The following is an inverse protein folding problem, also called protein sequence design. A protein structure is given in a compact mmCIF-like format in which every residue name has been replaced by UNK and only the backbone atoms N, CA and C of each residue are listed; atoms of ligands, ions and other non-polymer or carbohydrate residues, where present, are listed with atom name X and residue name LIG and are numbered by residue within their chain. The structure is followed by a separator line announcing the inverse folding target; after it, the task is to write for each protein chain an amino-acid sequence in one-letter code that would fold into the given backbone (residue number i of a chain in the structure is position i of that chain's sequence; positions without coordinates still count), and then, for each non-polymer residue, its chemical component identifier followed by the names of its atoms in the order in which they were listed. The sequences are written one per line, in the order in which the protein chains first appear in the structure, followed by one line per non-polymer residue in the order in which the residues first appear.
data_IF_822958711254
#
_entry.id   IF_822958711254
#
_cell.length_a   1.000
_cell.length_b   1.000
_cell.length_c   1.000
_cell.angle_alpha   90.00
_cell.angle_beta   90.00
_cell.angle_gamma   90.00
#
_symmetry.space_group_name_H-M   'P 1'
#
loop_
_entity.id
_entity.type
_entity.pdbx_description
1 polymer ?
#
# COMPACT_ATOMS: atom_id res chain seq x y z
N UNK A 1 16.67 -17.92 -41.57
CA UNK A 1 15.78 -17.92 -40.11
C UNK A 1 14.06 -17.92 -40.55
N UNK A 2 13.47 -18.57 -40.60
CA UNK A 2 12.21 -17.93 -40.67
C UNK A 2 11.06 -17.92 -39.32
N UNK A 3 11.48 -16.52 -38.78
CA UNK A 3 10.75 -15.70 -38.17
C UNK A 3 9.49 -15.68 -38.37
N UNK A 4 8.62 -16.79 -38.37
CA UNK A 4 7.17 -16.48 -39.41
C UNK A 4 6.11 -16.82 -38.39
N UNK A 5 5.07 -15.53 -38.91
CA UNK A 5 4.17 -15.70 -38.00
C UNK A 5 3.65 -15.80 -36.18
N UNK A 6 3.78 -16.80 -36.44
CA UNK A 6 4.20 -17.33 -34.60
C UNK A 6 4.31 -17.00 -33.79
N UNK A 7 5.58 -15.86 -34.22
CA UNK A 7 6.55 -15.52 -33.18
C UNK A 7 5.56 -13.64 -33.45
N UNK A 8 5.67 -13.45 -33.83
CA UNK A 8 4.65 -12.48 -34.27
C UNK A 8 3.40 -12.24 -33.55
N UNK A 9 2.78 -13.37 -33.45
CA UNK A 9 1.21 -13.65 -32.63
C UNK A 9 1.35 -13.48 -31.57
N UNK A 10 2.81 -14.85 -31.07
CA UNK A 10 3.35 -14.49 -29.28
C UNK A 10 3.36 -12.97 -28.92
N UNK A 11 4.48 -12.64 -29.75
CA UNK A 11 4.86 -10.93 -29.59
C UNK A 11 3.32 -10.23 -28.94
N UNK A 12 2.36 -10.58 -29.96
CA UNK A 12 1.31 -9.55 -30.16
C UNK A 12 0.44 -9.81 -28.64
N UNK A 13 0.24 -11.04 -28.29
CA UNK A 13 -0.19 -11.45 -27.25
C UNK A 13 0.47 -10.92 -26.00
N UNK A 14 1.69 -11.26 -25.56
CA UNK A 14 2.77 -11.02 -24.49
C UNK A 14 2.16 -9.37 -24.65
N UNK A 15 2.19 -8.26 -25.76
CA UNK A 15 1.84 -6.80 -25.55
C UNK A 15 0.81 -6.60 -24.90
N UNK A 16 -0.45 -7.41 -25.53
CA UNK A 16 -1.76 -7.04 -25.65
C UNK A 16 -1.94 -7.31 -24.05
N UNK A 17 -1.33 -8.35 -23.33
CA UNK A 17 -1.32 -8.96 -21.94
C UNK A 17 -0.74 -7.42 -20.93
N UNK A 18 0.18 -7.17 -21.55
CA UNK A 18 0.94 -6.31 -20.88
C UNK A 18 -0.04 -4.83 -20.75
N UNK A 19 -0.37 -4.43 -22.51
CA UNK A 19 -1.21 -3.38 -21.89
C UNK A 19 -2.81 -3.39 -21.16
N UNK A 20 -3.07 -4.54 -21.28
CA UNK A 20 -4.01 -4.82 -19.91
C UNK A 20 -3.53 -4.53 -19.09
N UNK A 21 -2.73 -5.43 -18.90
CA UNK A 21 -2.06 -5.22 -16.92
C UNK A 21 -1.51 -3.43 -16.76
N UNK A 22 -1.17 -2.75 -17.60
CA UNK A 22 -0.79 -1.68 -17.53
C UNK A 22 -1.90 -0.75 -17.33
N UNK A 23 -3.01 -1.11 -18.31
CA UNK A 23 -4.47 -0.19 -18.07
C UNK A 23 -4.94 -0.59 -17.09
N UNK A 24 -5.37 -1.24 -16.46
CA UNK A 24 -5.60 -1.96 -14.97
C UNK A 24 -4.71 -1.02 -14.00
N UNK A 25 -3.55 -1.75 -13.77
CA UNK A 25 -2.62 -0.97 -12.95
C UNK A 25 -2.46 0.63 -13.21
N UNK A 26 -2.91 1.26 -14.34
CA UNK A 26 -3.10 3.03 -14.07
C UNK A 26 -4.83 3.29 -13.82
N UNK A 27 -5.65 1.93 -14.09
CA UNK A 27 -6.48 2.58 -13.45
C UNK A 27 -6.57 2.02 -11.72
N UNK A 28 -5.82 1.63 -11.14
CA UNK A 28 -5.57 0.76 -10.25
C UNK A 28 -4.62 1.87 -9.21
N UNK A 29 -3.18 2.58 -9.88
CA UNK A 29 -2.95 3.58 -9.40
C UNK A 29 -3.21 4.80 -10.08
N UNK A 30 -4.58 5.26 -10.42
CA UNK A 30 -5.57 6.31 -10.19
C UNK A 30 -5.96 6.39 -8.42
N UNK A 31 -5.52 7.50 -8.06
CA UNK A 31 -4.86 7.67 -6.49
C UNK A 31 -6.18 7.28 -5.97
N UNK A 32 -6.21 6.10 -5.44
CA UNK A 32 -7.19 6.09 -3.95
C UNK A 32 -6.72 7.54 -3.30
N UNK A 33 -6.15 8.22 -3.41
CA UNK A 33 -6.34 9.67 -2.81
C UNK A 33 -7.22 10.48 -2.54
N UNK A 34 -8.14 10.02 -3.50
CA UNK A 34 -9.73 11.15 -3.21
C UNK A 34 -10.19 10.71 -2.20
N UNK A 35 -10.62 9.39 -1.04
CA UNK A 35 -11.40 9.04 -0.34
C UNK A 35 -10.91 9.25 0.94
N UNK A 36 -9.42 10.03 1.37
CA UNK A 36 -9.29 10.88 2.80
C UNK A 36 -8.42 12.07 2.79
N UNK A 37 -9.17 13.17 2.12
CA UNK A 37 -8.74 14.32 2.19
C UNK A 37 -9.83 15.21 3.26
N UNK A 38 -9.88 15.11 4.39
CA UNK A 38 -10.37 15.44 5.39
C UNK A 38 -9.65 16.69 5.86
N UNK A 39 -9.74 17.77 5.86
CA UNK A 39 -9.59 19.23 6.17
C UNK A 39 -8.50 19.37 6.93
N UNK A 40 -6.89 19.67 6.83
CA UNK A 40 -6.64 19.22 8.15
C UNK A 40 -5.32 20.40 7.45
N UNK A 41 -5.35 21.63 8.00
CA UNK A 41 -5.27 22.80 8.45
C UNK A 41 -3.81 22.48 8.76
N UNK A 42 -2.35 22.54 8.20
CA UNK A 42 -1.22 22.80 8.64
C UNK A 42 -1.05 24.15 9.44
N UNK A 43 -0.47 24.30 11.01
CA UNK A 43 0.83 24.32 10.92
C UNK A 43 1.11 23.77 12.44
N UNK A 44 2.22 22.79 12.16
CA UNK A 44 3.15 23.15 13.25
C UNK A 44 4.15 21.99 13.44
N UNK A 45 5.47 22.22 14.24
CA UNK A 45 7.30 20.90 13.94
C UNK A 45 6.63 19.68 14.64
N UNK A 46 5.39 19.29 14.16
CA UNK A 46 5.23 18.04 14.72
C UNK A 46 5.49 16.57 13.97
N UNK A 47 5.62 15.15 14.06
CA UNK A 47 5.68 14.35 13.89
C UNK A 47 5.08 14.20 12.22
N UNK A 48 5.79 14.42 11.12
CA UNK A 48 5.26 14.29 9.80
C UNK A 48 5.18 12.92 9.13
N UNK A 49 5.34 12.09 9.84
CA UNK A 49 4.66 10.70 9.45
C UNK A 49 3.96 10.17 10.49
N UNK A 50 2.92 9.30 10.31
CA UNK A 50 2.07 8.41 10.63
C UNK A 50 2.41 6.87 10.42
N UNK A 51 2.82 5.93 11.21
CA UNK A 51 3.42 4.65 11.02
C UNK A 51 1.61 3.52 11.13
N UNK A 52 1.58 3.33 9.93
CA UNK A 52 0.26 2.15 9.75
C UNK A 52 0.59 1.20 9.55
N UNK A 53 0.31 0.18 10.30
CA UNK A 53 0.16 -0.77 10.68
C UNK A 53 -1.15 -1.83 10.15
N UNK A 54 -0.56 -2.66 9.08
CA UNK A 54 -1.97 -3.04 8.37
C UNK A 54 -1.38 -4.53 8.28
N UNK A 55 -0.35 -4.64 7.97
CA UNK A 55 -0.39 -6.61 7.73
C UNK A 55 0.37 -7.12 8.91
N UNK A 56 -0.95 -7.58 9.70
CA UNK A 56 -0.17 -8.52 10.81
C UNK A 56 -1.74 -9.25 11.30
N UNK A 57 -1.48 -10.63 11.58
CA UNK A 57 -2.52 -11.73 11.84
C UNK A 57 -2.37 -11.65 13.59
N UNK A 58 -4.21 -11.63 13.76
CA UNK A 58 -4.75 -11.17 14.96
C UNK A 58 -4.16 -12.87 15.85
N UNK A 59 -3.88 -13.14 15.48
CA UNK A 59 -3.54 -14.79 16.42
C UNK A 59 -2.07 -14.96 16.61
N UNK A 60 -1.12 -14.30 16.21
CA UNK A 60 0.38 -13.91 16.12
C UNK A 60 1.18 -12.84 15.81
N UNK A 61 1.13 -11.82 16.15
CA UNK A 61 1.60 -10.66 16.08
C UNK A 61 2.34 -9.83 17.07
N UNK A 62 3.58 -9.42 16.55
CA UNK A 62 4.52 -8.34 17.58
C UNK A 62 3.85 -6.98 17.55
N UNK A 63 2.78 -6.41 17.30
CA UNK A 63 1.91 -5.14 16.67
C UNK A 63 2.48 -4.48 18.46
N UNK A 64 2.40 -5.21 19.72
CA UNK A 64 2.79 -4.41 20.74
C UNK A 64 4.08 -3.56 20.72
N UNK A 65 5.04 -4.94 20.47
CA UNK A 65 6.88 -4.73 20.50
C UNK A 65 6.87 -3.13 19.51
N UNK A 66 6.13 -3.68 18.21
CA UNK A 66 6.48 -2.14 17.08
C UNK A 66 5.81 -1.41 17.67
N UNK A 67 4.66 -1.30 17.74
CA UNK A 67 4.22 -0.06 18.70
C UNK A 67 5.05 0.75 19.73
N UNK A 68 5.66 0.36 21.04
CA UNK A 68 6.34 0.57 21.87
C UNK A 68 7.67 0.67 21.50
N UNK A 69 8.39 0.58 20.50
CA UNK A 69 9.68 0.56 19.81
C UNK A 69 9.58 2.00 19.09
N UNK A 70 8.26 2.68 18.58
CA UNK A 70 8.24 3.74 17.79
C UNK A 70 8.40 5.28 19.39
N UNK A 71 7.08 4.28 19.94
CA UNK A 71 6.74 5.82 20.92
C UNK A 71 8.07 5.70 22.48
N UNK A 72 9.24 4.91 22.29
CA UNK A 72 10.47 5.15 22.96
C UNK A 72 11.58 5.82 22.16
N UNK A 73 11.60 5.95 21.02
CA UNK A 73 11.98 7.07 20.21
C UNK A 73 11.55 8.38 19.88
N UNK A 74 10.43 8.31 19.60
CA UNK A 74 9.21 9.90 20.20
C UNK A 74 8.20 9.62 20.48
N UNK A 75 8.07 10.07 21.87
CA UNK A 75 6.50 9.54 22.65
C UNK A 75 5.73 10.20 22.06
N UNK A 76 5.73 11.84 20.89
CA UNK A 76 4.45 11.89 20.32
C UNK A 76 4.06 11.23 19.14
N UNK A 77 5.14 10.27 18.25
CA UNK A 77 4.67 9.71 17.07
C UNK A 77 3.36 8.68 16.75
N UNK A 78 2.86 9.53 15.83
CA UNK A 78 1.46 9.06 15.38
C UNK A 78 1.86 7.62 15.27
N UNK A 79 0.95 7.08 15.45
CA UNK A 79 0.94 5.38 15.32
C UNK A 79 -0.33 4.18 15.15
N UNK A 80 -0.93 4.34 14.08
CA UNK A 80 -2.48 3.67 13.55
C UNK A 80 -2.36 2.42 13.69
N UNK A 81 -2.86 1.32 13.84
CA UNK A 81 -3.31 -0.12 13.63
C UNK A 81 -4.31 0.10 13.58
N UNK A 82 -4.22 -0.70 11.69
CA UNK A 82 -5.71 -0.49 11.42
C UNK A 82 -5.87 -2.35 11.01
N UNK A 83 -7.35 -2.88 11.11
CA UNK A 83 -7.50 -3.86 11.18
C UNK A 83 -9.28 -3.91 10.64
N UNK A 84 -9.44 -4.92 9.56
CA UNK A 84 -11.00 -4.73 9.45
C UNK A 84 -12.26 -5.14 10.34
N UNK A 85 -11.52 -5.92 11.37
CA UNK A 85 -12.47 -6.73 12.45
C UNK A 85 -11.81 -6.31 13.65
N UNK A 86 -12.39 -6.51 14.63
CA UNK A 86 -11.46 -6.23 16.11
C UNK A 86 -10.44 -6.66 16.35
N UNK A 87 -9.62 -6.86 16.42
CA UNK A 87 -8.02 -8.06 16.80
C UNK A 87 -8.76 -8.65 18.44
N UNK A 88 -8.81 -10.06 18.48
CA UNK A 88 -9.29 -10.44 19.68
C UNK A 88 -7.63 -11.56 20.09
N UNK A 89 -8.05 -11.77 21.27
CA UNK A 89 -6.68 -12.63 21.68
C UNK A 89 -7.36 -14.02 21.98
#
# INVERSE_FOLDING_TARGET
MRLTRCQAALAAAITLNLLVLFYVSWLQHQPRNSRARGPHRAPAAGPRVTVLVREFEAFDNAVPELVDSFLQQDPAQPVVVAADTLPYP
#
